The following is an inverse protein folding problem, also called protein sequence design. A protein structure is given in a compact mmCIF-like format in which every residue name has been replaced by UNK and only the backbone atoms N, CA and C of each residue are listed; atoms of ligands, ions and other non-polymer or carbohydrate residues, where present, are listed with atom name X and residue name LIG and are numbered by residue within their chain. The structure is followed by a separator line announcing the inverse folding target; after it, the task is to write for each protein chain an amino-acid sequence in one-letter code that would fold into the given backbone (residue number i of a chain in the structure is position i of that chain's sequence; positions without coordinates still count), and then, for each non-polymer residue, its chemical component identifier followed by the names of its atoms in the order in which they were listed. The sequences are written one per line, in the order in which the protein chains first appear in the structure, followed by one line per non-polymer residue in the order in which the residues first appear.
data_IF_550865853361
#
_entry.id   IF_550865853361
#
_cell.length_a   1.000
_cell.length_b   1.000
_cell.length_c   1.000
_cell.angle_alpha   90.00
_cell.angle_beta   90.00
_cell.angle_gamma   90.00
#
_symmetry.space_group_name_H-M   'P 1'
#
loop_
_entity.id
_entity.type
_entity.pdbx_description
1 polymer ?
#
# COMPACT_ATOMS: atom_id res chain seq x y z
N UNK A 1 6.50 -24.55 4.84
CA UNK A 1 5.80 -23.97 3.65
C UNK A 1 7.06 -23.36 2.58
N UNK A 2 7.15 -23.38 1.24
CA UNK A 2 7.78 -22.90 0.34
C UNK A 2 7.78 -21.88 0.16
N UNK A 3 8.39 -20.67 -0.15
CA UNK A 3 8.49 -19.04 -0.92
C UNK A 3 8.55 -18.93 -2.07
N UNK A 4 7.81 -17.91 -2.43
CA UNK A 4 7.28 -17.40 -4.09
C UNK A 4 8.55 -16.72 -4.17
N UNK A 5 9.69 -16.32 -4.77
CA UNK A 5 9.84 -15.31 -5.17
C UNK A 5 9.54 -14.58 -6.47
N UNK A 6 9.49 -12.94 -6.26
CA UNK A 6 8.77 -12.51 -7.62
C UNK A 6 10.03 -11.72 -8.07
N UNK A 7 10.29 -11.06 -9.44
CA UNK A 7 11.81 -10.21 -9.78
C UNK A 7 10.44 -9.01 -10.15
N UNK A 8 10.37 -8.29 -8.74
CA UNK A 8 10.03 -6.99 -9.04
C UNK A 8 11.18 -6.43 -8.52
N UNK A 9 11.52 -5.48 -9.27
CA UNK A 9 12.35 -4.09 -9.14
C UNK A 9 12.17 -3.26 -8.38
N UNK A 10 13.45 -2.01 -8.28
CA UNK A 10 13.38 -0.62 -8.02
C UNK A 10 11.70 0.20 -8.69
N UNK A 11 12.18 -0.15 -10.05
CA UNK A 11 11.28 0.34 -11.05
C UNK A 11 9.80 0.09 -10.57
N UNK A 12 9.40 -1.25 -10.90
CA UNK A 12 8.17 -1.38 -10.49
C UNK A 12 7.96 -1.23 -8.98
N UNK A 13 8.49 -0.86 -7.96
CA UNK A 13 8.57 -0.18 -6.87
C UNK A 13 8.00 1.44 -7.30
N UNK A 14 9.01 2.14 -8.02
CA UNK A 14 8.65 3.39 -8.07
C UNK A 14 7.10 3.89 -9.20
N UNK A 15 7.09 2.90 -10.32
CA UNK A 15 5.44 2.85 -10.68
C UNK A 15 4.10 2.77 -10.29
N UNK A 16 4.90 1.54 -8.76
CA UNK A 16 3.42 1.13 -7.98
C UNK A 16 3.34 2.30 -7.05
N UNK A 17 3.91 3.45 -6.51
CA UNK A 17 4.16 4.51 -5.79
C UNK A 17 3.53 5.54 -6.53
N UNK A 18 3.75 5.76 -7.68
CA UNK A 18 3.20 6.51 -8.57
C UNK A 18 1.60 6.48 -8.99
N UNK A 19 1.20 5.25 -9.12
CA UNK A 19 -0.41 4.57 -9.28
C UNK A 19 -1.01 4.91 -8.08
N UNK A 20 -0.55 4.55 -6.93
CA UNK A 20 -0.99 4.74 -5.87
C UNK A 20 -1.56 6.39 -5.28
N UNK A 21 -0.50 7.16 -6.12
CA UNK A 21 -0.85 8.48 -5.63
C UNK A 21 -1.47 9.27 -7.08
N UNK A 22 -1.61 8.65 -7.73
CA UNK A 22 -2.82 9.44 -8.61
C UNK A 22 -4.18 8.65 -8.19
N UNK A 23 -4.38 7.60 -7.46
CA UNK A 23 -5.32 6.88 -7.03
C UNK A 23 -6.41 7.76 -5.80
N UNK A 24 -4.87 8.49 -5.38
CA UNK A 24 -5.45 8.82 -3.74
C UNK A 24 -5.00 7.91 -2.70
N UNK A 25 -4.08 7.98 -2.04
CA UNK A 25 -3.40 6.34 -0.94
C UNK A 25 -3.29 7.21 0.54
N UNK A 26 -3.56 6.52 1.53
CA UNK A 26 -2.65 6.43 2.13
C UNK A 26 -1.41 6.06 2.70
N UNK A 27 -0.42 6.27 3.72
CA UNK A 27 1.07 6.31 3.83
C UNK A 27 0.82 5.17 3.49
N UNK A 28 0.51 3.56 3.72
CA UNK A 28 0.72 2.46 3.37
C UNK A 28 0.49 2.11 2.03
N UNK A 29 0.09 2.89 1.43
CA UNK A 29 0.25 2.84 0.08
C UNK A 29 1.36 3.64 -0.67
N UNK A 30 1.70 4.41 -0.10
CA UNK A 30 3.05 5.35 -0.49
C UNK A 30 4.45 4.78 0.13
N UNK A 31 4.18 3.77 1.02
CA UNK A 31 5.69 2.53 1.44
C UNK A 31 5.97 2.20 -0.02
N UNK A 32 5.20 1.65 -1.27
CA UNK A 32 5.38 1.00 -2.37
C UNK A 32 5.22 -0.74 -2.11
N UNK A 33 6.05 -1.15 -3.05
CA UNK A 33 5.99 -2.69 -2.87
C UNK A 33 6.39 -3.24 -1.75
N UNK A 34 5.97 -4.39 -0.39
CA UNK A 34 6.60 -4.55 0.45
C UNK A 34 7.48 -5.95 0.22
N UNK A 35 8.90 -5.90 0.84
CA UNK A 35 9.96 -7.05 0.26
C UNK A 35 9.38 -8.52 0.45
N UNK A 36 8.48 -8.71 1.46
CA UNK A 36 7.51 -10.02 2.00
C UNK A 36 6.14 -9.34 2.33
N UNK A 37 5.06 -10.10 1.23
CA UNK A 37 3.80 -10.45 1.97
C UNK A 37 3.10 -11.85 2.11
N UNK A 38 3.32 -12.33 2.92
CA UNK A 38 2.53 -13.68 2.72
C UNK A 38 3.94 -14.30 2.58
N UNK A 39 3.58 -16.11 1.30
CA UNK A 39 4.28 -16.56 0.95
C UNK A 39 5.50 -15.99 -0.25
N UNK A 40 5.22 -14.76 -0.67
CA UNK A 40 6.35 -13.95 -1.24
C UNK A 40 7.14 -13.06 -0.82
N UNK A 41 8.17 -13.29 -1.64
CA UNK A 41 9.39 -12.62 -1.34
C UNK A 41 10.25 -11.71 -2.79
N UNK A 42 10.38 -11.15 -2.81
CA UNK A 42 11.11 -9.85 -3.86
C UNK A 42 12.31 -9.66 -3.52
N UNK A 43 13.13 -10.65 -3.89
CA UNK A 43 14.67 -10.36 -3.58
C UNK A 43 15.28 -9.14 -4.11
N UNK A 44 14.71 -8.75 -5.68
CA UNK A 44 15.31 -7.60 -6.66
C UNK A 44 14.86 -5.79 -6.28
N UNK A 45 13.99 -6.47 -5.33
CA UNK A 45 13.02 -4.89 -4.96
C UNK A 45 14.18 -3.72 -4.81
N UNK A 46 15.93 -4.42 -4.16
CA UNK A 46 16.49 -2.98 -4.07
C UNK A 46 17.56 -2.89 -5.41
N UNK A 47 17.06 -3.67 -6.15
CA UNK A 47 17.94 -3.41 -7.78
C UNK A 47 17.52 -2.55 -8.59
N UNK A 48 17.57 -1.71 -9.14
CA UNK A 48 16.85 -0.76 -10.66
C UNK A 48 17.42 -2.09 -11.55
N UNK A 49 16.25 -1.59 -12.89
CA UNK A 49 16.40 -2.39 -14.19
C UNK A 49 17.59 -1.98 -14.85
N UNK A 50 18.63 -1.13 -14.54
CA UNK A 50 19.67 -0.88 -15.55
C UNK A 50 20.83 -1.68 -14.57
N UNK A 51 20.85 -1.65 -13.72
CA UNK A 51 21.76 -2.61 -12.92
C UNK A 51 21.25 -4.06 -13.37
N UNK A 52 19.91 -4.37 -13.48
CA UNK A 52 19.76 -5.88 -14.21
C UNK A 52 20.58 -6.37 -15.61
N UNK A 53 20.14 -4.83 -16.72
CA UNK A 53 20.63 -4.91 -18.11
C UNK A 53 21.69 -5.09 -17.87
N UNK A 54 22.83 -4.37 -17.07
CA UNK A 54 24.08 -3.96 -17.04
C UNK A 54 24.76 -5.37 -16.65
N UNK A 55 24.50 -5.84 -15.80
CA UNK A 55 24.88 -7.33 -15.45
C UNK A 55 24.50 -8.54 -16.47
N UNK A 56 23.60 -8.58 -16.99
CA UNK A 56 23.25 -9.57 -18.08
C UNK A 56 24.11 -9.01 -19.11
N UNK A 57 24.50 -8.22 -19.67
CA UNK A 57 25.25 -7.51 -20.86
C UNK A 57 27.06 -8.45 -20.44
N UNK A 58 27.25 -7.81 -18.93
CA UNK A 58 28.88 -8.27 -18.85
C UNK A 58 28.72 -9.66 -18.66
N UNK A 59 27.75 -10.65 -18.29
CA UNK A 59 27.41 -12.21 -18.31
C UNK A 59 27.37 -12.66 -19.65
N UNK A 60 27.21 -11.69 -20.70
CA UNK A 60 26.97 -12.56 -21.78
C UNK A 60 25.68 -13.19 -21.80
N UNK A 61 24.96 -12.94 -21.12
CA UNK A 61 23.13 -13.41 -20.76
C UNK A 61 22.40 -12.66 -21.61
N UNK A 62 21.12 -13.62 -22.70
CA UNK A 62 20.61 -12.84 -23.48
C UNK A 62 19.06 -12.78 -22.48
N UNK A 63 18.25 -11.98 -22.51
CA UNK A 63 16.99 -11.77 -21.97
C UNK A 63 15.98 -11.73 -23.40
N UNK A 64 14.88 -12.60 -23.01
CA UNK A 64 13.62 -12.18 -23.68
C UNK A 64 12.79 -10.82 -23.44
N UNK A 65 12.37 -10.21 -24.35
CA UNK A 65 11.69 -9.23 -24.44
C UNK A 65 10.55 -9.57 -24.37
N UNK A 66 9.78 -9.81 -23.21
CA UNK A 66 7.50 -10.14 -23.32
C UNK A 66 7.36 -9.19 -24.66
N UNK A 67 6.54 -9.89 -25.53
CA UNK A 67 5.83 -9.08 -25.99
C UNK A 67 4.71 -8.17 -25.51
N UNK A 68 4.20 -8.84 -24.69
CA UNK A 68 2.78 -8.47 -23.41
C UNK A 68 3.25 -7.34 -23.00
N UNK A 69 4.19 -6.72 -22.76
CA UNK A 69 5.07 -5.48 -21.73
C UNK A 69 4.53 -4.24 -22.94
N UNK A 70 4.14 -4.87 -24.26
CA UNK A 70 4.01 -3.83 -25.23
C UNK A 70 1.87 -3.31 -25.03
N UNK A 71 1.69 -4.41 -24.78
CA UNK A 71 -0.16 -4.13 -24.46
C UNK A 71 -0.08 -3.33 -23.57
N UNK A 72 -1.06 -2.43 -23.54
CA UNK A 72 -1.11 -1.13 -22.57
C UNK A 72 -2.26 -1.25 -21.45
N UNK A 73 -1.65 -2.03 -20.32
CA UNK A 73 -2.10 -1.73 -18.83
C UNK A 73 -2.15 -0.34 -19.13
N UNK A 74 -3.40 0.73 -19.59
CA UNK A 74 -2.76 1.55 -20.32
C UNK A 74 -2.51 2.73 -19.33
N UNK A 75 -2.37 2.52 -18.04
CA UNK A 75 -2.52 3.63 -16.88
C UNK A 75 -0.35 3.63 -16.94
N UNK A 76 -0.03 1.45 -15.92
CA UNK A 76 1.00 1.43 -15.99
C UNK A 76 1.81 1.86 -17.02
N UNK A 77 1.76 1.84 -18.14
CA UNK A 77 2.64 1.83 -19.05
C UNK A 77 2.96 3.48 -20.07
N UNK A 78 1.70 4.41 -19.58
CA UNK A 78 1.81 5.50 -19.56
C UNK A 78 2.94 5.90 -18.55
N UNK A 79 2.62 5.95 -17.24
CA UNK A 79 3.62 6.25 -16.49
C UNK A 79 5.19 5.92 -16.90
N UNK A 80 5.46 4.82 -17.03
CA UNK A 80 7.03 4.14 -17.33
C UNK A 80 7.16 4.99 -18.77
N UNK A 81 6.50 5.47 -19.79
CA UNK A 81 6.71 5.69 -21.05
C UNK A 81 7.09 7.29 -20.98
N UNK A 82 5.85 7.88 -20.31
CA UNK A 82 5.87 8.89 -20.02
C UNK A 82 5.75 10.12 -19.34
N UNK A 83 5.49 9.66 -17.70
CA UNK A 83 5.91 10.20 -16.66
C UNK A 83 7.44 9.83 -15.83
N UNK A 84 7.45 8.89 -16.01
CA UNK A 84 8.88 8.54 -14.94
C UNK A 84 9.93 9.24 -15.92
N UNK A 85 10.06 9.18 -17.43
CA UNK A 85 11.53 9.70 -18.07
C UNK A 85 11.37 11.46 -17.25
N UNK A 86 10.70 12.02 -17.48
CA UNK A 86 10.44 13.18 -17.51
C UNK A 86 10.99 13.65 -15.53
N UNK A 87 10.31 13.05 -14.69
CA UNK A 87 11.21 12.92 -13.61
C UNK A 87 12.02 12.62 -13.53
N UNK A 88 12.52 11.43 -14.19
CA UNK A 88 14.34 11.18 -14.12
C UNK A 88 14.88 12.15 -14.98
N UNK A 89 14.41 12.70 -15.44
CA UNK A 89 15.26 14.41 -16.13
C UNK A 89 15.41 15.39 -15.08
N UNK A 90 14.52 15.57 -14.36
CA UNK A 90 14.64 16.41 -13.00
C UNK A 90 15.53 15.22 -12.07
N UNK A 91 15.65 13.90 -11.83
CA UNK A 91 16.28 13.77 -10.61
C UNK A 91 16.77 12.09 -11.38
N UNK A 92 17.89 12.15 -12.09
CA UNK A 92 18.63 10.73 -12.45
C UNK A 92 18.26 9.58 -11.44
N UNK A 93 18.83 9.77 -10.20
CA UNK A 93 18.62 9.05 -9.20
C UNK A 93 17.03 8.76 -8.63
N UNK A 94 15.97 9.16 -9.67
CA UNK A 94 14.74 9.21 -8.67
C UNK A 94 14.61 7.31 -8.15
N UNK A 95 15.14 6.54 -9.23
CA UNK A 95 14.34 5.07 -8.41
C UNK A 95 14.58 4.40 -7.02
N UNK A 96 16.40 5.55 -6.57
CA UNK A 96 17.21 5.25 -5.43
C UNK A 96 16.13 6.19 -4.38
N UNK A 97 16.08 7.41 -4.98
CA UNK A 97 15.55 8.27 -3.82
C UNK A 97 14.08 7.69 -3.68
N UNK A 98 12.99 7.22 -4.31
CA UNK A 98 12.34 6.98 -4.05
C UNK A 98 11.41 5.29 -3.47
N UNK A 99 13.03 4.96 -3.48
CA UNK A 99 13.31 3.25 -2.75
C UNK A 99 13.48 3.62 -1.19
N UNK A 100 14.43 4.36 -0.95
CA UNK A 100 14.65 4.81 0.36
C UNK A 100 13.81 5.48 0.79
N UNK A 101 13.10 6.61 0.29
CA UNK A 101 11.90 7.05 0.58
C UNK A 101 10.52 5.80 1.56
N UNK A 102 10.34 5.22 0.61
CA UNK A 102 9.77 4.07 0.78
C UNK A 102 9.87 3.55 2.18
N UNK A 103 11.36 3.22 2.16
CA UNK A 103 11.54 2.34 3.52
C UNK A 103 11.74 3.28 4.53
N UNK A 104 11.51 4.50 4.82
CA UNK A 104 11.48 5.17 5.78
C UNK A 104 9.50 5.54 6.14
N UNK A 105 9.43 5.70 4.86
CA UNK A 105 7.55 5.58 5.35
C UNK A 105 7.09 4.35 6.04
N UNK A 106 7.94 2.82 5.34
CA UNK A 106 7.01 1.91 5.83
C UNK A 106 7.97 1.67 7.62
N UNK A 107 8.97 2.39 7.42
CA UNK A 107 9.02 2.00 9.56
C UNK A 107 7.62 3.03 10.47
N UNK A 108 7.92 4.35 9.27
CA UNK A 108 6.67 5.36 10.12
C UNK A 108 5.53 4.53 9.95
N UNK A 109 4.66 3.90 9.04
CA UNK A 109 3.62 2.92 9.07
C UNK A 109 3.48 1.96 10.12
N UNK A 110 4.69 1.13 10.10
CA UNK A 110 4.98 0.00 11.01
C UNK A 110 4.55 0.58 12.61
N UNK A 111 5.10 1.59 12.85
CA UNK A 111 4.97 2.04 14.09
C UNK A 111 3.24 2.43 14.51
N UNK A 112 2.50 3.09 13.60
CA UNK A 112 1.23 3.76 13.51
C UNK A 112 0.43 2.62 13.58
N UNK A 113 0.71 1.41 12.62
CA UNK A 113 0.02 0.53 12.65
C UNK A 113 0.14 -0.56 13.55
N UNK A 114 1.31 -0.70 14.87
CA UNK A 114 1.38 -1.23 15.83
C UNK A 114 0.47 -0.72 17.29
N UNK A 115 0.46 0.61 17.16
CA UNK A 115 -0.20 1.55 18.08
C UNK A 115 -1.70 1.02 17.38
N UNK A 116 -2.14 1.10 16.16
CA UNK A 116 -3.78 0.66 16.09
C UNK A 116 -4.14 -0.85 16.53
N UNK A 117 -3.40 -1.41 16.25
CA UNK A 117 -3.53 -2.72 16.86
C UNK A 117 -3.50 -2.92 18.27
N UNK A 118 -2.86 -2.26 18.73
CA UNK A 118 -3.27 -2.08 20.45
C UNK A 118 -4.21 -0.96 21.17
N UNK A 119 -4.71 -0.15 20.28
CA UNK A 119 -5.84 0.58 19.90
C UNK A 119 -7.03 0.19 20.45
N UNK A 120 -6.74 -1.29 19.04
CA UNK A 120 -8.33 -2.03 18.84
C UNK A 120 -8.26 -2.90 19.71
N UNK A 121 -7.17 -3.58 19.96
CA UNK A 121 -6.84 -4.46 21.17
C UNK A 121 -8.00 -3.90 22.46
N UNK A 122 -7.75 -2.86 23.00
CA UNK A 122 -8.48 -2.03 24.14
C UNK A 122 -9.57 -1.96 24.01
N UNK A 123 -9.84 -1.42 23.03
CA UNK A 123 -11.81 -1.64 22.61
C UNK A 123 -12.10 -2.21 22.28
N UNK A 124 -11.65 -3.56 22.01
CA UNK A 124 -12.46 -4.93 20.99
C UNK A 124 -13.82 -5.34 22.08
N UNK A 125 -14.83 -6.18 21.34
CA UNK A 125 -15.59 -6.34 22.47
C UNK A 125 -15.87 -7.47 21.59
N UNK A 126 -16.88 -8.14 22.25
CA UNK A 126 -17.41 -9.67 21.53
C UNK A 126 -18.22 -9.28 20.10
N UNK A 127 -18.78 -8.55 20.07
CA UNK A 127 -19.45 -7.96 19.10
C UNK A 127 -19.03 -6.82 18.17
N UNK A 128 -17.97 -6.45 18.65
CA UNK A 128 -17.84 -4.58 17.91
C UNK A 128 -16.71 -3.78 18.82
N UNK A 129 -16.48 -2.90 18.93
CA UNK A 129 -15.70 -2.16 20.15
C UNK A 129 -16.30 -0.47 20.87
N UNK A 130 -15.57 -0.50 21.89
CA UNK A 130 -16.22 0.86 22.48
C UNK A 130 -15.54 1.90 22.24
N UNK A 131 -16.36 2.45 21.64
CA UNK A 131 -16.64 3.67 20.93
C UNK A 131 -15.32 5.31 21.38
N UNK A 132 -15.82 5.07 23.29
CA UNK A 132 -15.00 6.17 24.27
C UNK A 132 -13.75 5.72 23.97
N UNK A 133 -13.21 4.24 23.76
CA UNK A 133 -11.78 4.25 24.21
C UNK A 133 -11.18 4.43 22.75
N UNK A 134 -11.98 4.48 21.58
CA UNK A 134 -11.47 4.31 20.27
C UNK A 134 -10.98 5.94 19.91
N UNK A 135 -11.95 6.57 20.58
CA UNK A 135 -11.92 8.59 20.35
C UNK A 135 -11.47 8.80 21.28
N UNK A 136 -10.44 8.61 22.57
CA UNK A 136 -9.35 9.23 22.79
C UNK A 136 -8.55 9.21 21.99
N UNK A 137 -8.52 8.26 20.96
CA UNK A 137 -7.21 8.00 20.21
C UNK A 137 -6.92 9.42 18.93
N UNK A 138 -5.44 9.28 18.82
CA UNK A 138 -5.70 10.14 17.62
C UNK A 138 -6.09 9.85 16.13
N UNK A 139 -6.85 10.61 15.08
CA UNK A 139 -6.93 10.12 14.07
C UNK A 139 -5.88 9.21 13.81
N UNK A 140 -4.90 9.43 13.57
CA UNK A 140 -3.64 8.77 12.58
C UNK A 140 -4.18 7.07 13.26
N UNK A 141 -4.10 6.82 14.35
CA UNK A 141 -4.58 5.56 14.80
C UNK A 141 -5.74 5.58 14.98
N UNK A 142 -6.94 6.02 15.48
CA UNK A 142 -7.89 5.68 15.79
C UNK A 142 -8.77 5.27 14.05
N UNK A 143 -8.68 5.80 13.07
CA UNK A 143 -9.00 5.41 11.45
C UNK A 143 -8.38 3.97 11.26
N UNK A 144 -6.86 3.98 11.61
CA UNK A 144 -6.38 2.75 11.14
C UNK A 144 -7.09 1.11 11.95
N UNK A 145 -7.39 1.34 13.44
CA UNK A 145 -8.13 0.76 14.19
C UNK A 145 -9.45 0.62 13.50
N UNK A 146 -10.19 1.38 13.17
CA UNK A 146 -11.19 1.28 12.28
C UNK A 146 -11.18 0.38 11.02
N UNK A 147 -10.08 0.53 10.04
CA UNK A 147 -9.72 -0.29 9.17
C UNK A 147 -9.30 -1.84 9.93
N UNK A 148 -9.38 -2.35 10.94
CA UNK A 148 -8.61 -3.51 11.18
C UNK A 148 -10.55 -3.80 12.05
N UNK A 149 -11.33 -3.11 12.28
CA UNK A 149 -12.37 -3.69 12.70
C UNK A 149 -13.28 -3.99 11.44
N UNK A 150 -13.05 -3.20 10.34
CA UNK A 150 -13.75 -3.51 9.56
C UNK A 150 -13.34 -4.37 8.05
N UNK A 151 -11.91 -4.97 8.22
CA UNK A 151 -11.61 -5.93 8.05
C UNK A 151 -12.04 -7.72 8.62
N UNK A 152 -12.19 -7.37 9.80
CA UNK A 152 -12.76 -8.54 10.07
C UNK A 152 -14.41 -8.63 9.58
N UNK A 153 -14.90 -7.76 9.24
CA UNK A 153 -16.65 -8.57 8.19
C UNK A 153 -16.16 -8.97 6.99
N UNK A 154 -14.73 -8.67 6.14
CA UNK A 154 -14.10 -9.36 4.68
C UNK A 154 -15.28 -8.50 3.94
N UNK A 155 -15.63 -7.03 3.98
CA UNK A 155 -16.60 -6.36 3.12
C UNK A 155 -16.31 -6.13 2.07
N UNK A 156 -16.18 -6.70 0.82
CA UNK A 156 -15.78 -6.02 -0.25
C UNK A 156 -15.40 -4.57 -0.78
N UNK A 157 -14.46 -4.65 -1.21
CA UNK A 157 -13.93 -2.81 -1.91
C UNK A 157 -13.96 -2.21 -1.17
N UNK A 158 -13.61 -2.43 0.41
CA UNK A 158 -13.68 -1.00 1.29
C UNK A 158 -12.40 -0.36 0.89
N UNK A 159 -13.24 1.18 0.75
CA UNK A 159 -12.46 2.10 0.46
C UNK A 159 -12.00 3.36 1.67
N UNK A 160 -11.26 4.62 1.63
CA UNK A 160 -11.05 5.16 2.28
C UNK A 160 -12.21 6.00 3.01
N UNK A 161 -13.31 6.50 2.29
CA UNK A 161 -14.63 7.31 2.54
C UNK A 161 -15.42 5.99 3.41
N UNK A 162 -15.12 4.67 3.21
CA UNK A 162 -16.10 3.58 4.29
C UNK A 162 -15.21 3.83 5.90
N UNK A 163 -13.96 3.74 5.66
CA UNK A 163 -13.82 4.17 7.06
C UNK A 163 -13.80 5.54 7.71
N UNK A 164 -13.38 6.36 6.73
CA UNK A 164 -14.14 7.78 7.48
C UNK A 164 -15.88 7.57 7.35
N UNK A 165 -16.21 7.38 7.36
CA UNK A 165 -17.76 6.89 7.27
C UNK A 165 -18.09 6.24 8.96
N UNK A 166 -16.83 5.19 8.84
CA UNK A 166 -17.75 4.34 10.51
C UNK A 166 -17.01 5.24 11.27
N UNK A 167 -15.86 6.08 11.40
CA UNK A 167 -14.98 6.85 12.52
C UNK A 167 -15.87 7.91 12.70
N UNK A 168 -16.49 8.53 11.75
CA UNK A 168 -17.84 9.46 12.29
C UNK A 168 -19.24 8.77 12.97
N UNK A 169 -19.13 7.13 13.15
CA UNK A 169 -20.18 6.93 13.93
C UNK A 169 -19.56 6.77 14.88
N UNK A 170 -18.42 6.99 15.46
CA UNK A 170 -17.89 6.91 16.67
C UNK A 170 -18.05 7.73 17.75
N UNK A 171 -18.27 9.08 17.39
CA UNK A 171 -18.74 10.08 17.70
C UNK A 171 -20.39 10.11 17.83
N UNK A 172 -21.47 9.75 17.07
CA UNK A 172 -22.54 9.33 16.91
C UNK A 172 -23.44 9.52 18.34
N UNK A 173 -24.33 10.26 18.84
CA UNK A 173 -25.03 10.77 19.89
C UNK A 173 -26.28 9.50 19.96
N UNK A 174 -26.33 8.88 18.44
CA UNK A 174 -27.89 8.56 18.06
C UNK A 174 -27.48 6.87 17.75
N UNK A 175 -27.67 5.92 18.97
CA UNK A 175 -27.92 4.29 19.51
C UNK A 175 -27.88 3.79 17.82
N UNK A 176 -29.05 3.96 17.27
CA UNK A 176 -29.18 3.77 15.93
C UNK A 176 -28.56 3.90 14.24
N UNK A 177 -27.51 5.21 14.77
CA UNK A 177 -26.67 5.54 13.90
C UNK A 177 -26.25 3.83 12.93
N UNK A 178 -26.62 4.29 11.80
CA UNK A 178 -25.99 3.18 10.67
C UNK A 178 -24.78 3.65 9.38
N UNK A 179 -24.10 3.00 8.98
CA UNK A 179 -23.68 3.56 7.88
C UNK A 179 -23.79 2.13 6.59
N UNK A 180 -24.40 2.44 5.79
CA UNK A 180 -24.03 1.19 4.75
C UNK A 180 -22.72 0.93 4.16
N UNK A 181 -21.93 -0.16 3.98
CA UNK A 181 -21.18 -0.83 3.57
C UNK A 181 -21.70 -1.87 1.92
N UNK A 182 -20.00 -1.96 1.32
CA UNK A 182 -20.24 -2.52 0.22
C UNK A 182 -20.66 -3.91 0.62
N UNK A 183 -21.39 -4.79 -0.49
CA UNK A 183 -21.91 -6.09 0.11
C UNK A 183 -22.87 -6.27 0.98
N UNK A 184 -23.79 -5.35 1.16
CA UNK A 184 -25.09 -4.99 1.93
C UNK A 184 -24.44 -5.24 3.51
N UNK A 185 -23.25 -4.91 3.94
CA UNK A 185 -23.25 -4.64 5.46
C UNK A 185 -24.05 -3.42 6.08
N UNK A 186 -24.32 -3.37 6.74
CA UNK A 186 -24.91 -1.98 7.78
C UNK A 186 -24.24 -2.14 9.22
#
# INVERSE_FOLDING_TARGET
PGRIATAHTQDDNLETVLLNLTRGTRLAGLCGIPPKRGPFIRPMLAVSREEIEAYLAQNGLSCVTDSTNLLPDARRNRLRQSVIPLLKAENPSLCDTAFRMCRLLEADEAQLSAQAEQAFMQARLPHGVRCSTLTAYPDAIRTRAVKLLLDQIHAPKLSARHIDAVDRLLYSECPSARVSLPGGYT
#
